data_IF_843406396287
#
_entry.id   IF_843406396287
#
_cell.length_a   1.000
_cell.length_b   1.000
_cell.length_c   1.000
_cell.angle_alpha   90.00
_cell.angle_beta   90.00
_cell.angle_gamma   90.00
#
_symmetry.space_group_name_H-M   'P 1'
#
loop_
_entity.id
_entity.type
_entity.pdbx_description
1 polymer ?
#
# COMPACT_ATOMS: atom_id res chain seq x y z
N UNK A 1 -58.76 -58.12 -75.36
CA UNK A 1 -57.49 -56.91 -76.12
C UNK A 1 -57.00 -55.98 -75.10
N UNK A 2 -55.85 -56.39 -74.69
CA UNK A 2 -54.99 -55.92 -73.51
C UNK A 2 -53.90 -54.91 -74.60
N UNK A 3 -54.02 -53.56 -74.36
CA UNK A 3 -52.80 -52.53 -74.68
C UNK A 3 -51.48 -52.67 -73.42
N UNK A 4 -50.57 -52.96 -73.47
CA UNK A 4 -49.13 -52.92 -73.10
C UNK A 4 -48.87 -51.15 -73.16
N UNK A 5 -48.60 -50.40 -71.82
CA UNK A 5 -48.29 -49.55 -71.71
C UNK A 5 -46.47 -49.28 -71.64
N UNK A 6 -45.93 -49.33 -72.24
CA UNK A 6 -44.58 -49.26 -71.86
C UNK A 6 -43.85 -48.08 -71.20
N UNK A 7 -43.12 -48.06 -70.25
CA UNK A 7 -42.66 -46.90 -69.17
C UNK A 7 -41.17 -46.93 -69.66
N UNK A 8 -40.95 -45.59 -70.21
CA UNK A 8 -39.67 -45.29 -70.62
C UNK A 8 -38.68 -44.62 -69.56
N UNK A 9 -37.64 -44.83 -68.81
CA UNK A 9 -37.04 -44.52 -68.04
C UNK A 9 -36.36 -43.84 -68.30
N UNK A 10 -36.55 -42.01 -67.84
CA UNK A 10 -35.25 -41.25 -68.05
C UNK A 10 -34.49 -41.21 -67.22
N UNK A 11 -33.10 -41.50 -67.79
CA UNK A 11 -31.67 -41.71 -67.57
C UNK A 11 -31.95 -39.98 -66.35
N UNK A 12 -31.82 -39.81 -65.60
CA UNK A 12 -31.70 -38.23 -64.61
C UNK A 12 -30.27 -38.27 -64.37
N UNK A 13 -30.28 -37.00 -65.37
CA UNK A 13 -28.79 -36.65 -64.95
C UNK A 13 -28.51 -36.02 -63.61
N UNK A 14 -26.97 -36.31 -63.55
CA UNK A 14 -26.41 -35.97 -62.23
C UNK A 14 -26.00 -34.57 -62.36
N UNK A 15 -26.83 -33.56 -61.68
CA UNK A 15 -27.07 -32.23 -61.52
C UNK A 15 -25.66 -32.50 -60.76
N UNK A 16 -24.36 -32.15 -60.99
CA UNK A 16 -23.25 -31.92 -60.07
C UNK A 16 -23.46 -30.08 -59.31
N UNK A 17 -24.15 -30.21 -58.64
CA UNK A 17 -24.58 -29.16 -57.72
C UNK A 17 -23.06 -28.26 -57.10
N UNK A 18 -22.60 -27.30 -57.79
CA UNK A 18 -21.71 -26.74 -57.34
C UNK A 18 -21.68 -26.23 -55.89
N UNK A 19 -20.91 -26.93 -54.83
CA UNK A 19 -21.25 -26.76 -53.42
C UNK A 19 -20.30 -26.02 -53.09
N UNK A 20 -21.22 -24.64 -52.97
CA UNK A 20 -20.52 -23.46 -52.69
C UNK A 20 -19.86 -23.40 -50.95
N UNK A 21 -18.45 -24.09 -51.03
CA UNK A 21 -17.89 -23.84 -49.48
C UNK A 21 -18.66 -22.68 -48.71
N UNK A 22 -18.90 -22.79 -47.79
CA UNK A 22 -18.91 -21.78 -46.86
C UNK A 22 -18.08 -20.91 -46.36
N UNK A 23 -17.84 -19.74 -46.80
CA UNK A 23 -17.12 -18.92 -46.57
C UNK A 23 -16.86 -18.15 -45.17
N UNK A 24 -15.61 -18.41 -44.50
CA UNK A 24 -15.36 -18.35 -43.14
C UNK A 24 -14.40 -17.48 -42.85
N UNK A 25 -14.27 -16.38 -42.08
CA UNK A 25 -13.16 -15.17 -41.98
C UNK A 25 -12.26 -15.89 -41.09
N UNK A 26 -11.31 -15.99 -41.42
CA UNK A 26 -9.97 -16.24 -41.09
C UNK A 26 -8.22 -15.01 -40.57
N UNK A 27 -8.16 -15.30 -39.33
CA UNK A 27 -7.23 -14.54 -39.08
C UNK A 27 -5.55 -15.04 -38.93
N UNK A 28 -4.45 -14.56 -39.15
CA UNK A 28 -3.24 -14.90 -38.43
C UNK A 28 -3.17 -14.77 -37.09
N UNK A 29 -2.74 -15.23 -36.07
CA UNK A 29 -2.17 -14.63 -35.07
C UNK A 29 -0.99 -13.48 -34.77
N UNK A 30 -1.36 -12.88 -34.14
CA UNK A 30 -0.51 -11.79 -33.96
C UNK A 30 0.74 -12.25 -33.08
N UNK A 31 2.06 -11.93 -33.21
CA UNK A 31 3.18 -12.10 -32.81
C UNK A 31 3.73 -10.71 -31.98
N UNK A 32 3.85 -10.47 -31.02
CA UNK A 32 4.30 -9.43 -30.02
C UNK A 32 4.91 -9.35 -28.45
N UNK A 33 5.62 -8.73 -27.81
CA UNK A 33 5.97 -8.74 -26.53
C UNK A 33 4.86 -7.97 -25.56
N UNK A 34 4.59 -9.03 -24.64
CA UNK A 34 3.83 -8.86 -23.86
C UNK A 34 4.33 -8.87 -22.62
N UNK A 35 3.57 -7.52 -21.72
CA UNK A 35 3.78 -7.85 -20.29
C UNK A 35 2.78 -8.89 -19.12
N UNK A 36 3.53 -9.76 -18.70
CA UNK A 36 2.85 -10.44 -17.78
C UNK A 36 2.64 -9.69 -16.43
N UNK A 37 0.63 -9.15 -16.58
CA UNK A 37 0.51 -9.08 -14.97
C UNK A 37 -0.44 -9.64 -14.50
N UNK A 38 -0.35 -9.53 -13.49
CA UNK A 38 -1.20 -10.16 -12.40
C UNK A 38 -1.50 -8.85 -11.09
N UNK A 39 -3.04 -9.17 -10.65
CA UNK A 39 -4.11 -8.46 -9.79
C UNK A 39 -4.39 -8.79 -8.50
N UNK A 40 -3.44 -8.05 -7.65
CA UNK A 40 -3.77 -8.58 -6.21
C UNK A 40 -4.62 -7.46 -5.44
N UNK A 41 -5.62 -8.00 -4.37
CA UNK A 41 -6.31 -7.03 -3.58
C UNK A 41 -5.40 -6.47 -2.55
N UNK A 42 -5.23 -5.59 -2.26
CA UNK A 42 -4.95 -4.67 -1.34
C UNK A 42 -5.47 -3.43 -0.53
N UNK A 43 -5.04 -2.82 0.04
CA UNK A 43 -5.59 -1.46 1.23
C UNK A 43 -4.43 -0.15 1.02
N UNK A 44 -4.91 0.54 1.05
CA UNK A 44 -4.10 2.11 1.36
C UNK A 44 -4.33 2.31 2.85
N UNK A 45 -3.22 2.64 3.51
CA UNK A 45 -2.86 3.21 4.67
C UNK A 45 -2.18 4.71 4.34
N UNK A 46 -2.62 5.39 5.21
CA UNK A 46 -1.48 7.17 5.36
C UNK A 46 -0.19 7.02 5.54
N UNK A 47 1.09 7.61 5.09
CA UNK A 47 2.22 7.43 5.85
C UNK A 47 2.52 7.25 6.91
N UNK A 48 2.13 8.23 7.83
CA UNK A 48 1.92 8.04 9.24
C UNK A 48 0.67 8.22 9.74
N UNK A 49 0.27 7.65 10.74
CA UNK A 49 -0.95 7.92 11.64
C UNK A 49 -0.37 7.36 13.33
N UNK A 50 -0.66 9.08 13.72
CA UNK A 50 -0.48 9.32 15.12
C UNK A 50 -2.00 9.12 16.04
N UNK A 51 -1.91 8.45 17.15
CA UNK A 51 -3.22 8.70 17.97
C UNK A 51 -2.71 9.58 19.27
N UNK A 52 -3.13 11.00 18.99
CA UNK A 52 -2.91 11.95 20.10
C UNK A 52 -3.65 11.36 21.53
N UNK A 53 -2.75 11.12 22.39
CA UNK A 53 -3.09 10.14 23.35
C UNK A 53 -3.31 11.48 24.69
N UNK A 54 -3.72 11.64 25.73
CA UNK A 54 -3.04 12.39 27.00
C UNK A 54 -2.15 11.78 27.79
N UNK A 55 -1.60 12.91 28.53
CA UNK A 55 0.03 12.08 29.07
C UNK A 55 -0.56 13.01 30.74
N UNK A 56 -1.42 13.73 30.42
CA UNK A 56 -1.46 14.27 32.36
C UNK A 56 -2.98 13.88 32.04
N UNK A 57 -3.68 14.12 33.68
CA UNK A 57 -5.31 14.35 34.27
C UNK A 57 -5.60 15.83 33.98
N UNK A 58 -6.91 15.95 34.12
CA UNK A 58 -7.84 17.06 33.95
C UNK A 58 -8.87 17.29 33.25
N UNK A 59 -9.50 18.60 33.29
CA UNK A 59 -10.55 18.62 32.45
C UNK A 59 -10.00 19.24 30.91
N UNK A 60 -11.16 19.07 29.87
CA UNK A 60 -10.68 19.38 28.62
C UNK A 60 -10.98 20.72 28.40
N UNK A 61 -10.17 21.61 28.81
CA UNK A 61 -10.53 22.82 29.04
C UNK A 61 -10.80 23.83 27.16
N UNK A 62 -9.66 23.09 26.05
CA UNK A 62 -10.12 23.55 24.94
C UNK A 62 -10.01 22.69 24.18
N UNK A 63 -10.37 23.03 22.33
CA UNK A 63 -10.56 21.93 21.41
C UNK A 63 -10.00 22.88 20.31
N UNK A 64 -8.71 23.23 19.79
CA UNK A 64 -8.04 24.26 18.86
C UNK A 64 -8.46 24.24 17.76
N UNK A 65 -9.17 23.38 17.03
CA UNK A 65 -8.80 22.84 15.27
C UNK A 65 -10.48 22.26 14.82
N UNK A 66 -10.16 22.76 13.71
CA UNK A 66 -11.71 22.05 13.13
C UNK A 66 -11.74 20.61 12.69
N UNK A 67 -12.11 19.46 12.59
CA UNK A 67 -12.31 18.35 12.95
C UNK A 67 -12.54 18.21 10.98
N UNK A 68 -11.01 17.51 10.67
CA UNK A 68 -10.87 17.23 9.23
C UNK A 68 -10.22 18.19 8.53
N UNK A 69 -9.90 19.06 9.26
CA UNK A 69 -8.42 20.36 8.91
C UNK A 69 -7.03 19.64 8.60
N UNK A 70 -5.86 20.48 7.61
CA UNK A 70 -4.64 20.40 8.09
C UNK A 70 -4.24 20.91 8.87
N UNK A 71 -3.76 20.13 9.78
CA UNK A 71 -3.11 20.62 10.74
C UNK A 71 -1.15 20.72 10.40
N UNK A 72 -0.30 22.02 11.44
CA UNK A 72 0.73 21.83 10.52
C UNK A 72 1.26 21.21 11.92
N UNK A 73 2.73 21.24 11.90
CA UNK A 73 3.67 20.08 13.02
C UNK A 73 3.46 21.45 14.37
N UNK A 74 3.67 21.27 15.32
CA UNK A 74 3.68 21.97 16.38
C UNK A 74 2.72 22.77 17.01
N UNK A 75 1.27 22.58 15.93
CA UNK A 75 -0.11 23.34 16.57
C UNK A 75 -0.87 23.23 17.03
N UNK A 76 -1.05 23.92 18.31
CA UNK A 76 -2.40 23.80 19.50
C UNK A 76 -3.33 22.85 19.11
N UNK A 77 -3.64 21.92 19.26
CA UNK A 77 -5.03 21.19 19.10
C UNK A 77 -5.54 21.00 20.92
N UNK A 78 -5.31 20.68 21.35
CA UNK A 78 -6.35 20.42 22.97
C UNK A 78 -5.63 21.39 23.70
N UNK A 79 -5.96 21.91 24.73
CA UNK A 79 -5.70 22.62 26.01
C UNK A 79 -6.27 21.17 27.38
N UNK A 80 -5.69 21.14 28.33
CA UNK A 80 -6.18 20.22 29.33
C UNK A 80 -5.34 20.86 30.52
N UNK A 81 -6.74 21.18 31.15
CA UNK A 81 -6.71 22.67 32.56
C UNK A 81 -5.14 22.43 33.08
N UNK A 82 -4.63 23.63 32.52
CA UNK A 82 -3.04 23.60 33.27
C UNK A 82 -3.05 24.47 34.63
N UNK A 83 -4.05 25.03 35.56
CA UNK A 83 -3.69 25.19 36.76
C UNK A 83 -2.90 24.46 37.62
N UNK A 84 -3.22 23.35 37.91
CA UNK A 84 -3.03 22.39 38.83
C UNK A 84 -0.98 22.32 38.73
N UNK A 85 -0.61 22.20 37.26
CA UNK A 85 0.50 22.22 37.06
C UNK A 85 1.50 23.21 36.68
N UNK A 86 0.55 24.62 36.64
CA UNK A 86 1.38 25.84 36.73
C UNK A 86 1.81 26.09 38.47
N UNK A 87 0.50 25.40 39.19
CA UNK A 87 0.96 26.01 40.45
C UNK A 87 2.39 24.74 40.90
N UNK A 88 2.43 23.79 40.47
CA UNK A 88 3.26 22.95 40.78
C UNK A 88 4.79 23.19 40.12
N UNK A 89 4.69 24.07 39.22
CA UNK A 89 5.73 25.01 38.67
C UNK A 89 6.23 25.66 39.22
N UNK A 90 5.48 26.44 39.69
CA UNK A 90 5.81 27.82 40.56
C UNK A 90 6.42 27.70 42.26
N UNK A 91 5.59 26.36 42.49
CA UNK A 91 6.77 25.91 43.90
C UNK A 91 7.92 25.33 43.87
N UNK A 92 8.06 24.68 42.27
CA UNK A 92 9.10 23.71 42.16
C UNK A 92 10.23 25.64 42.02
N UNK A 93 9.68 26.43 41.29
CA UNK A 93 10.75 27.41 41.50
C UNK A 93 11.04 28.28 42.70
N UNK A 94 9.99 28.00 43.35
CA UNK A 94 9.97 28.88 44.89
C UNK A 94 11.13 28.08 45.40
N UNK A 95 10.91 26.20 45.29
CA UNK A 95 12.10 25.44 45.64
C UNK A 95 14.10 25.75 45.32
N UNK A 96 14.03 25.66 44.09
CA UNK A 96 15.08 25.90 43.24
C UNK A 96 15.61 27.65 44.03
N UNK A 97 14.93 28.31 44.06
CA UNK A 97 15.48 29.88 44.50
C UNK A 97 15.75 29.82 46.25
N UNK A 98 15.60 28.77 46.90
CA UNK A 98 15.81 28.15 48.30
C UNK A 98 17.02 27.59 48.64
N UNK A 99 16.86 26.61 47.28
CA UNK A 99 18.15 26.07 46.97
C UNK A 99 19.78 26.55 46.67
N UNK A 100 19.94 27.68 46.10
CA UNK A 100 20.59 28.39 45.16
C UNK A 100 20.91 29.07 46.37
N UNK A 101 19.60 30.25 46.87
CA UNK A 101 20.28 30.74 48.22
C UNK A 101 21.03 29.61 49.58
N UNK A 102 20.59 28.67 49.68
CA UNK A 102 21.72 27.69 50.76
C UNK A 102 23.10 27.82 50.27
N UNK A 103 23.20 27.13 48.81
CA UNK A 103 24.48 26.71 48.20
C UNK A 103 25.14 28.47 48.08
N UNK A 104 24.59 29.61 47.96
CA UNK A 104 25.25 30.75 47.97
C UNK A 104 25.98 30.91 49.22
N UNK A 105 25.31 30.64 50.13
CA UNK A 105 25.70 30.95 51.76
C UNK A 105 26.70 29.85 51.95
N UNK A 106 26.75 28.34 51.34
CA UNK A 106 27.78 27.30 51.96
C UNK A 106 28.61 27.96 50.86
N UNK A 107 28.83 28.36 49.55
CA UNK A 107 29.83 28.47 48.99
C UNK A 107 30.88 29.41 49.73
N UNK A 108 29.88 31.24 49.62
CA UNK A 108 31.01 31.95 50.65
C UNK A 108 31.20 31.64 51.77
N UNK A 109 30.98 30.32 52.84
CA UNK A 109 31.52 30.30 53.80
C UNK A 109 32.74 29.66 54.02
N UNK A 110 32.57 28.70 53.12
CA UNK A 110 33.61 27.55 52.53
C UNK A 110 34.71 28.38 52.36
N UNK A 111 34.45 29.28 51.35
CA UNK A 111 35.83 30.17 50.91
C UNK A 111 36.25 30.86 51.89
N UNK A 112 35.59 31.42 53.21
CA UNK A 112 36.33 32.19 53.99
C UNK A 112 36.83 31.32 54.92
N UNK A 113 36.62 30.07 55.05
CA UNK A 113 37.27 28.85 55.70
C UNK A 113 38.07 28.62 55.35
N UNK A 114 38.40 28.26 54.06
CA UNK A 114 39.23 27.88 52.87
C UNK A 114 40.68 29.37 53.21
N UNK A 115 40.38 30.32 53.37
CA UNK A 115 41.16 31.65 53.32
C UNK A 115 42.06 31.69 54.65
N UNK A 116 40.82 31.49 55.93
CA UNK A 116 41.32 30.79 57.37
C UNK A 116 42.53 30.43 57.60
N UNK A 117 41.67 28.85 56.77
CA UNK A 117 43.00 27.89 56.88
C UNK A 117 44.48 28.04 57.16
N UNK A 118 44.69 29.09 55.80
CA UNK A 118 46.14 29.10 55.06
C UNK A 118 46.67 30.14 56.52
N UNK A 119 46.43 30.36 57.02
CA UNK A 119 46.59 31.29 58.24
C UNK A 119 46.51 30.56 59.59
N UNK A 120 46.45 29.56 59.65
CA UNK A 120 46.37 28.31 60.85
C UNK A 120 45.13 29.15 62.08
N UNK A 121 43.86 29.96 61.48
CA UNK A 121 43.48 30.21 62.00
C UNK A 121 42.27 29.35 62.99
N UNK A 122 41.95 27.74 62.05
CA UNK A 122 40.43 27.10 62.13
C UNK A 122 42.04 25.90 62.02
N UNK A 123 40.61 25.02 62.79
CA UNK A 123 40.65 23.66 62.23
C UNK A 123 39.91 23.11 60.97
N UNK A 124 41.75 22.22 60.66
CA UNK A 124 41.53 21.54 59.70
C UNK A 124 39.66 20.51 59.26
N UNK A 125 38.49 19.99 60.59
CA UNK A 125 37.42 19.74 60.91
C UNK A 125 36.85 20.84 60.41
N UNK A 126 36.64 21.95 61.08
CA UNK A 126 35.77 23.13 60.62
C UNK A 126 35.93 23.19 58.89
N UNK A 127 37.19 23.03 57.76
CA UNK A 127 37.57 23.11 56.88
C UNK A 127 36.18 22.10 56.47
N UNK A 128 36.84 20.94 56.51
CA UNK A 128 35.94 19.72 56.11
C UNK A 128 34.48 19.85 56.45
N UNK A 129 34.14 20.38 57.49
CA UNK A 129 32.77 20.31 57.78
C UNK A 129 31.76 21.23 56.53
N UNK A 130 32.68 23.08 56.47
CA UNK A 130 32.35 23.77 55.31
C UNK A 130 32.13 23.14 54.03
N UNK A 131 33.32 22.31 53.48
CA UNK A 131 33.22 21.75 52.06
C UNK A 131 32.18 20.49 52.12
N UNK A 132 31.88 19.83 52.96
CA UNK A 132 31.06 18.37 52.90
C UNK A 132 29.15 20.04 52.98
N UNK A 133 29.27 20.49 53.63
CA UNK A 133 28.11 21.32 53.60
C UNK A 133 27.72 22.03 52.18
N UNK A 134 29.07 22.48 51.12
CA UNK A 134 28.51 23.20 50.36
C UNK A 134 28.40 21.67 48.81
N UNK A 135 29.30 20.76 49.00
CA UNK A 135 28.75 19.43 48.38
C UNK A 135 27.07 19.48 48.91
N UNK A 136 26.60 19.20 49.94
CA UNK A 136 25.23 19.09 49.90
C UNK A 136 24.56 20.12 49.43
N UNK A 137 24.71 21.50 49.82
CA UNK A 137 23.85 22.61 48.98
C UNK A 137 23.86 22.32 47.50
N UNK A 138 25.18 21.93 47.11
CA UNK A 138 25.11 21.83 45.82
C UNK A 138 24.74 21.14 45.09
N UNK A 139 24.60 19.81 46.03
CA UNK A 139 22.88 18.80 45.53
C UNK A 139 22.12 19.04 45.62
N UNK A 140 21.59 20.19 46.61
CA UNK A 140 20.03 20.22 46.87
C UNK A 140 19.50 21.28 45.62
N UNK A 141 20.33 21.97 45.16
CA UNK A 141 20.35 22.75 44.07
C UNK A 141 19.50 21.70 42.62
N UNK A 142 20.46 21.24 42.36
CA UNK A 142 20.31 19.70 41.18
C UNK A 142 19.25 19.43 41.80
N UNK A 143 18.85 18.81 43.13
CA UNK A 143 17.77 18.23 43.04
C UNK A 143 16.31 18.81 42.62
N UNK A 144 16.75 20.67 42.91
CA UNK A 144 15.45 21.46 42.53
C UNK A 144 15.44 21.75 41.27
N UNK A 145 16.27 21.62 40.58
CA UNK A 145 16.26 21.78 38.98
C UNK A 145 15.85 20.75 38.22
N UNK A 146 16.05 19.33 38.84
CA UNK A 146 15.46 18.14 38.16
C UNK A 146 13.70 18.27 38.49
N UNK A 147 13.26 18.60 39.81
CA UNK A 147 12.21 19.18 40.08
C UNK A 147 11.73 19.76 39.19
N UNK A 148 11.60 20.93 39.63
CA UNK A 148 11.47 22.18 38.33
C UNK A 148 11.08 21.73 36.84
N UNK A 149 12.36 21.00 36.06
CA UNK A 149 12.35 20.07 34.69
C UNK A 149 11.38 19.10 34.78
N UNK A 150 10.90 18.31 35.50
CA UNK A 150 9.72 17.58 35.99
C UNK A 150 8.28 18.34 35.70
N UNK A 151 7.98 18.90 36.72
CA UNK A 151 6.97 20.57 36.29
C UNK A 151 6.53 20.49 35.36
N UNK A 152 7.93 21.04 34.57
CA UNK A 152 7.67 22.25 33.64
C UNK A 152 7.61 21.29 32.62
N UNK A 153 7.78 19.72 32.24
CA UNK A 153 7.61 18.42 31.30
C UNK A 153 6.25 18.24 31.29
N UNK A 154 5.67 18.09 32.49
CA UNK A 154 4.26 17.97 33.25
C UNK A 154 2.82 19.04 32.64
N UNK A 155 3.55 19.95 32.49
CA UNK A 155 2.66 21.51 32.19
C UNK A 155 3.06 21.16 30.52
N UNK A 156 3.76 20.79 30.20
CA UNK A 156 3.85 21.12 28.52
C UNK A 156 2.87 20.16 28.02
N UNK A 157 2.59 18.92 28.73
CA UNK A 157 1.67 17.97 28.59
C UNK A 157 0.16 18.51 28.24
N UNK A 158 -0.41 19.60 29.13
CA UNK A 158 -1.55 20.35 29.24
C UNK A 158 -1.64 20.57 27.77
N UNK A 159 -0.77 20.79 27.23
CA UNK A 159 -0.86 21.42 25.62
C UNK A 159 -0.58 20.38 24.68
N UNK A 160 -1.40 19.90 24.06
CA UNK A 160 -1.76 18.61 23.23
C UNK A 160 -0.88 19.69 21.83
N UNK A 161 -0.06 19.28 21.33
CA UNK A 161 0.56 19.74 19.61
C UNK A 161 0.48 18.84 18.67
N UNK A 162 0.41 19.08 17.73
CA UNK A 162 0.33 17.83 16.42
C UNK A 162 2.20 17.61 16.24
N UNK A 163 2.42 16.22 16.18
CA UNK A 163 3.90 16.03 15.91
C UNK A 163 4.27 15.94 14.72
N UNK A 164 3.30 16.19 13.62
CA UNK A 164 3.56 16.43 12.16
C UNK A 164 2.41 17.01 11.49
N UNK A 165 2.89 17.54 10.04
CA UNK A 165 1.64 18.19 9.17
C UNK A 165 0.58 17.19 8.71
N UNK A 166 -0.52 16.60 9.19
CA UNK A 166 -1.42 15.76 8.56
C UNK A 166 -2.74 16.55 8.60
N UNK A 167 -3.84 15.69 8.25
CA UNK A 167 -5.17 15.87 8.61
C UNK A 167 -5.62 15.32 9.57
N UNK A 168 -6.10 15.94 10.91
CA UNK A 168 -6.88 15.45 11.73
C UNK A 168 -8.36 15.14 11.70
N UNK A 169 -8.39 13.98 12.82
CA UNK A 169 -9.80 13.33 12.81
C UNK A 169 -10.58 14.27 13.63
N UNK A 170 -11.98 13.86 13.82
CA UNK A 170 -12.84 14.65 15.04
C UNK A 170 -12.40 14.30 16.27
N UNK A 171 -12.67 15.02 17.42
CA UNK A 171 -12.30 15.04 18.50
C UNK A 171 -13.21 14.00 19.29
N UNK A 172 -13.17 12.83 20.25
CA UNK A 172 -13.70 11.93 20.47
C UNK A 172 -13.94 12.35 21.82
N UNK A 173 -13.17 13.38 22.82
CA UNK A 173 -14.21 14.07 23.76
C UNK A 173 -14.28 15.57 23.72
N UNK A 174 -14.95 16.04 23.88
CA UNK A 174 -15.83 17.70 24.08
C UNK A 174 -15.29 18.55 25.25
N UNK A 175 -14.89 19.84 25.00
CA UNK A 175 -14.62 20.65 26.37
C UNK A 175 -16.04 20.44 27.86
N UNK A 176 -14.90 20.39 28.61
CA UNK A 176 -15.43 19.89 29.36
C UNK A 176 -15.48 18.69 30.31
N UNK A 177 -15.31 17.56 29.88
CA UNK A 177 -14.71 15.96 29.37
C UNK A 177 -13.56 16.06 30.90
N UNK A 178 -13.83 14.73 31.77
CA UNK A 178 -12.45 14.95 32.03
C UNK A 178 -12.13 13.64 31.52
N UNK A 179 -10.50 14.16 31.57
CA UNK A 179 -9.57 13.28 30.26
C UNK A 179 -8.33 12.85 31.63
N UNK A 180 -8.04 11.13 30.81
CA UNK A 180 -6.88 10.59 32.02
C UNK A 180 -5.84 10.37 31.17
N UNK A 181 -4.60 10.54 31.97
CA UNK A 181 -3.54 10.44 31.21
C UNK A 181 -2.76 9.26 32.04
N UNK A 182 -3.06 8.57 32.92
CA UNK A 182 -2.79 7.61 33.48
C UNK A 182 -2.95 6.08 32.68
N UNK A 183 -2.99 4.93 33.73
CA UNK A 183 -3.08 3.72 33.21
C UNK A 183 -3.63 3.20 31.92
N UNK A 184 -4.33 4.08 31.48
CA UNK A 184 -5.43 4.12 30.23
C UNK A 184 -5.31 5.51 29.51
N UNK A 185 -4.31 5.95 28.69
CA UNK A 185 -4.53 7.29 28.03
C UNK A 185 -5.81 7.23 27.53
N UNK A 186 -5.93 8.13 27.77
CA UNK A 186 -7.42 8.34 26.71
C UNK A 186 -6.92 9.66 25.13
N UNK A 187 -7.37 8.68 24.21
CA UNK A 187 -7.14 8.88 23.22
C UNK A 187 -8.00 10.25 22.68
N UNK A 188 -7.55 11.26 22.17
CA UNK A 188 -8.01 12.57 21.63
C UNK A 188 -8.59 12.58 20.22
N UNK A 189 -7.43 12.57 19.71
CA UNK A 189 -7.91 12.33 18.19
C UNK A 189 -6.85 11.72 17.49
N UNK A 190 -6.94 11.27 16.30
CA UNK A 190 -5.56 10.60 15.65
C UNK A 190 -5.40 11.74 13.98
N UNK A 191 -4.37 11.81 13.52
CA UNK A 191 -3.81 12.75 12.88
C UNK A 191 -2.90 11.76 11.70
N UNK A 192 -3.49 11.69 10.21
CA UNK A 192 -3.08 11.18 9.24
C UNK A 192 -2.06 11.79 8.55
N UNK A 193 -1.10 11.44 8.02
CA UNK A 193 -0.49 12.16 6.65
C UNK A 193 -0.39 11.60 5.49
N UNK A 194 -1.44 12.18 4.82
CA UNK A 194 -1.94 11.58 4.00
C UNK A 194 -1.88 12.17 2.55
N UNK A 195 -0.97 13.28 2.34
CA UNK A 195 0.20 13.25 1.21
C UNK A 195 0.58 12.30 0.41
N UNK A 196 0.73 11.50 0.92
CA UNK A 196 1.36 10.17 0.59
C UNK A 196 0.69 9.04 0.88
N UNK A 197 0.21 7.97 0.35
CA UNK A 197 0.29 6.50 0.92
C UNK A 197 0.91 5.61 0.97
N UNK A 198 0.38 5.01 1.25
CA UNK A 198 1.18 3.03 1.73
C UNK A 198 0.22 2.22 0.62
N UNK A 199 0.26 1.59 -0.25
CA UNK A 199 -0.55 0.58 -0.70
C UNK A 199 0.24 -0.68 -0.44
N UNK A 200 -0.78 -1.43 0.54
CA UNK A 200 -0.40 -2.91 0.90
C UNK A 200 -1.26 -3.89 0.18
N UNK A 201 -0.29 -4.96 -0.53
CA UNK A 201 -1.11 -5.98 -0.98
C UNK A 201 -0.01 -7.50 -0.96
N UNK A 202 -0.58 -8.96 -1.06
CA UNK A 202 0.22 -9.72 -0.50
C UNK A 202 0.14 -10.59 -2.24
N UNK A 203 1.80 -11.10 -2.04
CA UNK A 203 1.60 -12.20 -3.50
C UNK A 203 1.68 -13.62 -2.80
N UNK A 204 1.64 -14.66 -3.92
CA UNK A 204 2.32 -15.77 -3.29
C UNK A 204 3.51 -16.29 -3.14
N UNK A 205 3.93 -17.24 -2.44
CA UNK A 205 5.32 -17.83 -2.28
C UNK A 205 6.02 -17.77 -3.82
N UNK A 206 4.66 -18.69 -4.63
CA UNK A 206 5.10 -19.34 -5.94
C UNK A 206 5.37 -18.33 -6.60
N UNK A 207 4.70 -17.45 -6.91
CA UNK A 207 4.93 -16.03 -7.60
C UNK A 207 6.08 -15.11 -7.52
N UNK A 208 6.98 -14.91 -6.03
CA UNK A 208 7.65 -14.56 -6.05
C UNK A 208 8.83 -15.60 -6.18
N UNK A 209 9.02 -16.45 -6.24
CA UNK A 209 9.91 -17.60 -6.62
C UNK A 209 9.95 -17.49 -8.68
N UNK A 210 8.99 -17.37 -9.01
CA UNK A 210 8.72 -17.24 -10.79
C UNK A 210 9.37 -15.46 -10.56
N UNK A 211 9.27 -14.68 -9.96
CA UNK A 211 9.59 -13.36 -10.34
C UNK A 211 11.47 -13.53 -10.04
N UNK A 212 12.19 -14.43 -8.93
CA UNK A 212 13.32 -14.12 -8.63
C UNK A 212 14.10 -15.40 -9.83
N UNK A 213 13.39 -16.33 -10.50
CA UNK A 213 14.21 -17.18 -11.47
C UNK A 213 13.66 -16.13 -13.20
N UNK A 214 12.81 -15.56 -13.26
CA UNK A 214 13.07 -14.58 -14.11
C UNK A 214 14.03 -13.58 -14.56
N UNK A 215 14.49 -13.03 -13.16
CA UNK A 215 15.46 -12.06 -12.88
C UNK A 215 16.84 -13.00 -13.20
N UNK A 216 16.90 -14.03 -12.81
CA UNK A 216 18.27 -14.68 -13.10
C UNK A 216 18.88 -15.05 -14.23
N UNK A 217 17.31 -15.60 -15.20
CA UNK A 217 17.58 -15.63 -16.51
C UNK A 217 17.86 -14.59 -17.65
N UNK A 218 18.20 -13.42 -16.83
CA UNK A 218 18.55 -12.11 -17.35
C UNK A 218 17.34 -11.77 -18.35
N UNK A 219 16.37 -12.61 -18.84
CA UNK A 219 15.25 -11.83 -19.09
C UNK A 219 14.47 -10.66 -18.28
N UNK A 220 14.87 -9.97 -19.22
CA UNK A 220 14.57 -8.45 -18.73
C UNK A 220 13.05 -8.78 -17.92
N UNK A 221 13.67 -9.25 -16.68
CA UNK A 221 12.14 -8.73 -15.67
C UNK A 221 11.86 -7.04 -15.97
N UNK A 222 9.94 -7.07 -16.57
CA UNK A 222 9.81 -5.39 -16.09
C UNK A 222 10.06 -5.19 -14.78
N UNK A 223 11.32 -4.58 -14.56
CA UNK A 223 11.60 -3.69 -12.93
C UNK A 223 10.74 -2.08 -12.97
N UNK A 224 9.68 -2.49 -13.53
CA UNK A 224 8.82 -1.19 -13.23
C UNK A 224 8.83 -1.56 -11.42
N UNK A 225 9.46 -0.83 -10.80
CA UNK A 225 9.35 -0.27 -9.08
C UNK A 225 7.62 0.13 -10.07
N UNK A 226 7.04 0.26 -10.34
CA UNK A 226 6.10 1.23 -10.99
C UNK A 226 4.81 0.03 -10.61
N UNK A 227 3.82 0.22 -9.80
CA UNK A 227 2.49 -0.26 -10.00
C UNK A 227 1.20 0.40 -10.15
N UNK A 228 0.33 -0.03 -11.80
CA UNK A 228 -1.03 0.55 -11.55
C UNK A 228 -1.96 0.17 -10.07
N UNK A 229 -2.52 1.05 -9.50
CA UNK A 229 -3.62 1.05 -8.40
C UNK A 229 -4.50 1.26 -9.33
N UNK A 230 -5.89 0.17 -9.06
CA UNK A 230 -7.30 0.39 -9.37
C UNK A 230 -7.84 0.10 -8.31
N UNK A 231 -9.34 1.47 -8.33
CA UNK A 231 -10.36 1.17 -7.99
C UNK A 231 -11.26 0.47 -8.19
N UNK A 232 -12.42 0.10 -7.50
CA UNK A 232 -14.11 -0.74 -7.73
C UNK A 232 -14.35 0.14 -8.93
N UNK A 233 -14.90 1.67 -8.58
CA UNK A 233 -15.02 2.56 -9.66
C UNK A 233 -13.87 3.10 -10.20
N UNK A 234 -14.06 3.61 -11.90
CA UNK A 234 -13.81 4.82 -12.45
C UNK A 234 -13.28 5.43 -11.36
N UNK A 235 -12.18 6.01 -11.17
CA UNK A 235 -10.87 7.10 -10.62
C UNK A 235 -11.15 8.34 -11.94
N UNK A 236 -11.36 9.57 -11.73
CA UNK A 236 -10.92 10.60 -12.90
C UNK A 236 -9.64 11.19 -13.02
N UNK A 237 -8.18 9.98 -12.28
CA UNK A 237 -7.00 9.81 -12.61
C UNK A 237 -6.69 8.07 -12.70
N UNK A 238 -5.67 7.75 -13.39
CA UNK A 238 -4.52 6.92 -12.90
C UNK A 238 -3.85 7.21 -11.99
N UNK A 239 -3.63 6.03 -10.72
CA UNK A 239 -3.04 5.86 -9.73
C UNK A 239 -1.96 5.35 -9.92
N UNK A 240 -0.42 5.39 -10.03
CA UNK A 240 0.40 4.37 -9.70
C UNK A 240 1.74 4.65 -8.48
N UNK A 241 1.88 3.45 -7.92
CA UNK A 241 2.85 2.95 -7.03
C UNK A 241 3.78 2.56 -7.42
N UNK A 242 4.94 3.07 -6.59
CA UNK A 242 6.10 2.95 -6.61
C UNK A 242 6.52 1.93 -5.44
N UNK A 243 7.11 0.69 -6.43
CA UNK A 243 7.59 -0.50 -4.72
C UNK A 243 8.50 -0.14 -4.15
N UNK A 244 8.65 -0.21 -2.82
CA UNK A 244 9.54 0.59 -1.64
C UNK A 244 9.44 -0.62 -0.73
N UNK A 245 9.19 -1.88 -0.37
CA UNK A 245 9.48 -2.72 0.96
C UNK A 245 8.76 -3.95 0.39
N UNK A 246 9.50 -4.86 0.46
CA UNK A 246 9.31 -6.13 -0.07
C UNK A 246 9.48 -7.22 2.18
N UNK A 247 8.02 -7.78 1.95
CA UNK A 247 8.65 -8.66 3.19
C UNK A 247 9.66 -9.51 3.29
N UNK A 248 10.93 -9.42 4.30
CA UNK A 248 11.66 -10.41 4.46
C UNK A 248 11.39 -11.82 4.79
N UNK A 249 10.08 -12.31 5.02
CA UNK A 249 9.87 -13.29 5.36
C UNK A 249 8.08 -13.69 4.46
N UNK A 250 7.85 -15.25 4.43
CA UNK A 250 6.60 -15.30 4.16
C UNK A 250 5.94 -15.47 5.17
N UNK A 251 4.60 -15.24 5.26
CA UNK A 251 3.82 -15.94 6.80
C UNK A 251 3.19 -16.82 6.49
N UNK A 252 3.74 -17.81 7.07
CA UNK A 252 2.86 -19.22 7.23
C UNK A 252 2.03 -19.78 7.19
N UNK A 253 1.03 -18.57 7.92
CA UNK A 253 -0.31 -19.26 7.93
C UNK A 253 -0.99 -18.77 6.57
N UNK A 254 -0.24 -17.85 5.57
CA UNK A 254 -1.34 -17.26 4.57
C UNK A 254 -0.45 -17.81 2.82
N UNK A 255 0.60 -18.20 3.36
CA UNK A 255 1.66 -18.66 2.16
C UNK A 255 2.17 -17.01 1.32
N UNK A 256 2.19 -16.38 1.86
CA UNK A 256 2.24 -15.08 0.69
C UNK A 256 3.55 -14.30 1.53
N UNK A 257 4.64 -13.35 0.94
CA UNK A 257 4.46 -11.99 1.27
C UNK A 257 4.16 -10.63 0.92
N UNK A 258 4.20 -9.98 2.03
CA UNK A 258 3.77 -8.68 2.08
C UNK A 258 3.96 -7.93 1.30
N UNK A 259 3.95 -6.76 0.59
CA UNK A 259 5.09 -5.70 -0.39
C UNK A 259 3.79 -4.50 -0.62
N UNK A 260 4.67 -3.04 -0.64
CA UNK A 260 4.41 -2.51 -0.24
C UNK A 260 4.80 -1.16 -1.40
N UNK A 261 4.02 -0.27 -1.77
CA UNK A 261 4.13 0.83 -2.65
C UNK A 261 3.71 2.18 -2.26
N UNK A 262 4.94 2.76 -2.56
CA UNK A 262 4.25 4.61 -2.05
C UNK A 262 3.83 4.75 -3.28
N UNK A 263 2.46 5.75 -2.73
CA UNK A 263 1.71 6.50 -3.99
C UNK A 263 1.36 7.73 -3.80
N UNK A 264 2.22 8.80 -4.41
CA UNK A 264 1.21 10.04 -4.35
C UNK A 264 -0.23 10.63 -4.15
N UNK A 265 -0.51 11.60 -3.43
CA UNK A 265 -2.13 12.02 -3.09
C UNK A 265 -1.86 13.32 -2.90
N UNK A 266 -1.40 14.05 -4.22
CA UNK A 266 -1.54 15.11 -3.76
C UNK A 266 -2.67 15.93 -3.82
N UNK A 267 -3.71 15.67 -4.35
CA UNK A 267 -5.00 16.50 -4.02
C UNK A 267 -5.63 16.16 -2.46
N UNK A 268 -5.48 14.93 -2.20
CA UNK A 268 -5.78 14.07 -0.33
C UNK A 268 -7.37 13.21 -0.89
N UNK A 269 -7.25 12.95 -2.26
CA UNK A 269 -8.95 11.93 -2.18
C UNK A 269 -8.91 10.79 -1.81
N UNK A 270 -7.62 10.11 -1.83
CA UNK A 270 -7.36 9.14 -1.47
C UNK A 270 -7.24 8.99 0.27
N UNK A 271 -8.16 7.90 0.99
CA UNK A 271 -7.83 7.72 2.25
C UNK A 271 -7.49 6.54 2.54
N UNK A 272 -7.04 6.15 3.81
CA UNK A 272 -6.48 4.86 4.75
C UNK A 272 -7.36 4.21 5.11
N UNK A 273 -7.77 2.64 4.43
CA UNK A 273 -8.49 2.12 4.57
C UNK A 273 -9.50 1.69 2.98
N UNK A 274 -9.23 2.37 2.13
CA UNK A 274 -9.55 2.45 0.75
C UNK A 274 -9.05 1.22 0.47
N UNK A 275 -10.09 0.25 0.15
CA UNK A 275 -9.88 -1.37 -0.97
C UNK A 275 -9.15 -0.69 -2.14
N UNK A 276 -8.19 -1.64 -2.51
CA UNK A 276 -7.35 -1.39 -3.66
C UNK A 276 -7.23 -2.84 -4.39
N UNK A 277 -6.91 -2.77 -6.45
CA UNK A 277 -6.73 -3.52 -7.17
C UNK A 277 -4.96 -3.28 -7.33
N UNK A 278 -4.44 -3.62 -7.22
CA UNK A 278 -2.77 -3.87 -7.48
C UNK A 278 -2.52 -4.60 -8.93
N UNK A 279 -2.13 -3.75 -9.89
CA UNK A 279 -1.53 -4.87 -11.45
C UNK A 279 -0.40 -4.67 -11.12
N UNK A 280 0.41 -6.03 -10.67
CA UNK A 280 2.06 -6.16 -10.85
C UNK A 280 2.40 -6.85 -11.88
N UNK A 281 3.31 -6.09 -12.68
CA UNK A 281 4.04 -6.86 -13.57
C UNK A 281 5.20 -7.97 -13.17
N UNK A 282 5.13 -9.17 -13.89
CA UNK A 282 5.81 -10.14 -12.89
C UNK A 282 6.68 -10.77 -14.02
N UNK A 283 6.75 -10.35 -15.68
CA UNK A 283 7.82 -10.72 -16.39
C UNK A 283 7.16 -10.31 -17.42
N UNK A 284 7.92 -10.91 -18.70
CA UNK A 284 7.33 -10.50 -19.98
C UNK A 284 7.47 -11.41 -21.22
N UNK A 285 6.80 -12.09 -22.21
CA UNK A 285 6.93 -12.60 -22.92
C UNK A 285 7.32 -12.13 -24.50
N UNK A 286 8.55 -12.55 -24.41
CA UNK A 286 8.70 -12.00 -26.28
C UNK A 286 8.09 -13.13 -27.05
N UNK A 287 7.97 -12.56 -28.20
CA UNK A 287 7.28 -13.27 -29.30
C UNK A 287 5.88 -14.05 -28.45
N UNK A 288 4.73 -13.54 -27.95
CA UNK A 288 3.85 -13.93 -27.17
C UNK A 288 2.42 -14.25 -28.59
N UNK A 289 2.22 -15.27 -28.96
CA UNK A 289 0.96 -15.89 -29.62
C UNK A 289 -0.34 -15.21 -29.38
N UNK A 290 -1.00 -14.26 -30.25
CA UNK A 290 -2.22 -13.30 -29.31
C UNK A 290 -3.14 -13.32 -30.73
N UNK A 291 -4.34 -13.81 -30.19
CA UNK A 291 -5.36 -14.59 -31.02
C UNK A 291 -6.65 -13.08 -30.13
N UNK A 292 -7.27 -13.20 -30.99
CA UNK A 292 -8.52 -12.33 -30.38
C UNK A 292 -9.35 -13.73 -29.46
N UNK A 293 -9.84 -12.79 -28.18
CA UNK A 293 -10.13 -13.76 -27.10
C UNK A 293 -12.12 -14.54 -27.88
N UNK A 294 -12.37 -13.98 -28.39
CA UNK A 294 -13.90 -14.48 -28.89
C UNK A 294 -13.70 -15.26 -30.11
N UNK A 295 -12.53 -15.97 -30.70
CA UNK A 295 -12.36 -17.13 -30.97
C UNK A 295 -11.89 -18.18 -30.60
N UNK A 296 -11.92 -17.99 -29.32
CA UNK A 296 -11.80 -19.19 -28.33
C UNK A 296 -12.97 -19.28 -27.77
N UNK A 297 -12.96 -20.82 -27.85
CA UNK A 297 -14.52 -22.07 -27.27
C UNK A 297 -14.08 -22.50 -26.64
N UNK A 298 -15.61 -23.00 -25.56
CA UNK A 298 -15.14 -23.63 -24.57
C UNK A 298 -16.22 -25.39 -24.66
N UNK A 299 -15.56 -26.42 -24.41
CA UNK A 299 -16.29 -27.55 -24.10
C UNK A 299 -16.31 -28.39 -23.43
N UNK A 300 -16.17 -29.43 -23.19
CA UNK A 300 -16.04 -30.29 -21.87
C UNK A 300 -14.60 -30.72 -21.39
N UNK A 301 -13.53 -30.68 -22.56
CA UNK A 301 -12.62 -30.96 -22.68
C UNK A 301 -11.56 -30.39 -22.52
N UNK A 302 -12.25 -28.55 -22.53
CA UNK A 302 -11.40 -27.15 -22.55
C UNK A 302 -11.88 -26.46 -23.42
N UNK A 303 -10.81 -25.41 -23.02
CA UNK A 303 -10.72 -24.41 -24.26
C UNK A 303 -10.33 -24.60 -25.59
N UNK A 304 -10.38 -24.34 -26.83
CA UNK A 304 -10.29 -24.65 -28.04
C UNK A 304 -10.92 -23.57 -29.31
N UNK A 305 -9.99 -23.87 -29.96
CA UNK A 305 -10.00 -22.92 -31.30
C UNK A 305 -10.58 -24.01 -32.69
N UNK A 306 -10.83 -23.42 -33.55
CA UNK A 306 -11.04 -23.68 -34.83
C UNK A 306 -10.08 -23.15 -35.90
N UNK A 307 -8.75 -23.92 -36.74
CA UNK A 307 -8.16 -23.70 -37.43
C UNK A 307 -8.25 -24.05 -38.83
N UNK A 308 -7.98 -23.81 -39.57
CA UNK A 308 -8.25 -23.89 -41.30
C UNK A 308 -6.67 -24.11 -41.90
N UNK A 309 -6.43 -25.64 -42.23
CA UNK A 309 -5.18 -26.37 -42.69
C UNK A 309 -5.22 -26.12 -43.82
N UNK A 310 -3.94 -26.25 -44.59
CA UNK A 310 -3.61 -26.14 -46.50
C UNK A 310 -4.64 -26.46 -46.87
N UNK A 311 -4.96 -27.37 -46.69
CA UNK A 311 -6.40 -28.15 -47.43
C UNK A 311 -7.41 -27.72 -47.10
N UNK A 312 -7.96 -26.03 -46.65
CA UNK A 312 -9.14 -25.78 -46.63
C UNK A 312 -10.18 -26.39 -45.42
N UNK A 313 -9.33 -27.31 -44.69
CA UNK A 313 -10.83 -27.95 -43.97
C UNK A 313 -9.80 -27.54 -42.65
N UNK A 314 -11.65 -27.47 -41.41
CA UNK A 314 -11.40 -26.89 -40.64
C UNK A 314 -11.14 -28.11 -39.30
N UNK A 315 -10.22 -27.65 -38.48
CA UNK A 315 -9.59 -28.42 -37.77
C UNK A 315 -10.00 -28.10 -36.51
N UNK A 316 -10.40 -29.44 -35.34
CA UNK A 316 -10.55 -28.54 -33.93
C UNK A 316 -9.35 -28.61 -33.26
N UNK A 317 -8.65 -27.55 -32.41
CA UNK A 317 -7.21 -27.84 -31.68
C UNK A 317 -7.29 -27.22 -30.62
N UNK A 318 -7.13 -27.97 -29.09
CA UNK A 318 -7.45 -27.70 -28.37
C UNK A 318 -6.04 -26.90 -27.65
N UNK A 319 -6.18 -25.95 -26.89
CA UNK A 319 -5.65 -24.36 -26.66
C UNK A 319 -5.38 -24.37 -25.24
N UNK A 320 -4.18 -24.10 -24.59
CA UNK A 320 -3.74 -23.17 -23.25
C UNK A 320 -4.02 -21.76 -23.41
N UNK A 321 -4.19 -20.84 -22.41
CA UNK A 321 -4.91 -19.20 -22.58
C UNK A 321 -4.01 -18.83 -21.68
N UNK A 322 -3.13 -18.25 -22.02
CA UNK A 322 -3.19 -16.58 -20.77
C UNK A 322 -3.77 -16.25 -20.37
N UNK A 323 -3.17 -14.66 -20.28
CA UNK A 323 -3.57 -13.69 -19.84
C UNK A 323 -4.44 -12.95 -21.21
N UNK A 324 -5.53 -11.79 -20.91
CA UNK A 324 -6.29 -11.49 -21.71
C UNK A 324 -5.16 -9.35 -21.97
N UNK A 325 -5.20 -9.42 -23.08
CA UNK A 325 -4.09 -8.10 -23.01
C UNK A 325 -5.28 -7.20 -24.38
N UNK A 326 -5.01 -6.11 -23.76
CA UNK A 326 -6.22 -5.28 -24.46
C UNK A 326 -7.41 -5.03 -24.26
N UNK A 327 -8.02 -6.48 -23.54
CA UNK A 327 -9.11 -6.04 -23.53
C UNK A 327 -10.04 -7.13 -24.67
N UNK A 328 -9.30 -7.24 -25.61
CA UNK A 328 -9.80 -8.60 -27.13
C UNK A 328 -8.67 -9.08 -27.50
N UNK A 329 -7.54 -9.18 -26.89
CA UNK A 329 -6.54 -10.44 -27.55
C UNK A 329 -6.05 -11.51 -26.26
N UNK A 330 -5.86 -12.33 -26.41
CA UNK A 330 -5.24 -13.67 -25.91
C UNK A 330 -4.42 -14.25 -25.87
N UNK A 331 -3.40 -13.87 -24.85
CA UNK A 331 -2.19 -15.16 -25.20
C UNK A 331 -2.36 -16.48 -25.65
N UNK A 332 -2.11 -17.56 -25.98
CA UNK A 332 -2.11 -18.62 -26.21
C UNK A 332 -1.05 -19.11 -26.00
N UNK A 333 -0.81 -19.72 -25.32
CA UNK A 333 0.72 -20.30 -24.20
C UNK A 333 1.10 -21.60 -24.89
N UNK A 334 -0.06 -22.82 -25.59
CA UNK A 334 0.34 -23.72 -25.82
C UNK A 334 -1.07 -24.01 -27.35
N UNK A 335 -0.82 -25.02 -28.47
CA UNK A 335 -1.52 -25.78 -29.33
C UNK A 335 -2.29 -24.65 -30.84
N UNK A 336 -1.54 -23.56 -30.86
CA UNK A 336 -1.04 -22.44 -31.92
C UNK A 336 -0.11 -21.95 -32.26
N UNK A 337 0.34 -22.59 -34.08
CA UNK A 337 1.55 -21.53 -34.45
C UNK A 337 1.24 -19.90 -34.89
N UNK A 338 2.57 -19.27 -34.92
CA UNK A 338 1.99 -18.21 -35.65
C UNK A 338 1.62 -18.09 -37.13
N UNK A 339 1.82 -19.19 -38.13
CA UNK A 339 1.09 -19.76 -39.35
C UNK A 339 -0.15 -20.17 -39.10
N UNK A 340 -0.77 -20.29 -38.13
CA UNK A 340 -2.12 -20.93 -38.45
C UNK A 340 -3.14 -20.13 -38.73
N UNK A 341 -4.13 -20.46 -39.78
CA UNK A 341 -5.19 -19.47 -39.96
C UNK A 341 -5.96 -20.09 -39.35
N UNK A 342 -6.82 -18.93 -38.00
CA UNK A 342 -7.64 -19.63 -36.95
C UNK A 342 -8.68 -18.83 -37.33
N UNK A 343 -10.21 -19.49 -37.08
CA UNK A 343 -11.46 -18.72 -37.68
C UNK A 343 -11.74 -17.59 -36.09
N UNK A 344 -11.96 -16.63 -37.29
CA UNK A 344 -12.44 -15.03 -36.27
C UNK A 344 -13.64 -14.87 -35.83
N UNK A 345 -14.54 -15.45 -36.89
CA UNK A 345 -16.09 -15.45 -36.91
C UNK A 345 -16.72 -16.67 -37.10
N UNK A 346 -18.31 -16.29 -36.62
CA UNK A 346 -19.14 -17.36 -36.94
C UNK A 346 -18.60 -18.85 -36.74
N UNK A 347 -18.54 -18.91 -35.25
CA UNK A 347 -17.25 -20.25 -34.33
C UNK A 347 -18.80 -21.73 -34.46
N UNK A 348 -20.08 -20.88 -34.14
CA UNK A 348 -21.37 -21.90 -34.16
C UNK A 348 -22.21 -22.48 -35.27
N UNK A 349 -20.97 -21.84 -36.53
CA UNK A 349 -21.33 -22.52 -38.25
C UNK A 349 -20.24 -23.44 -38.49
N UNK A 350 -19.66 -23.59 -37.88
CA UNK A 350 -18.00 -24.34 -38.21
C UNK A 350 -17.97 -25.65 -37.50
N UNK A 351 -17.52 -26.91 -37.90
CA UNK A 351 -17.27 -27.95 -37.36
C UNK A 351 -15.89 -28.64 -37.88
N UNK A 352 -14.88 -29.30 -37.06
CA UNK A 352 -14.29 -30.08 -37.53
C UNK A 352 -14.11 -31.44 -38.23
N UNK A 353 -13.26 -31.16 -39.68
CA UNK A 353 -13.54 -31.72 -40.88
C UNK A 353 -14.33 -31.12 -41.98
N UNK A 354 -14.81 -29.62 -41.43
CA UNK A 354 -16.11 -29.29 -42.55
C UNK A 354 -14.79 -28.66 -43.77
N UNK A 355 -14.91 -29.06 -45.12
CA UNK A 355 -14.44 -27.94 -46.43
C UNK A 355 -14.72 -26.51 -46.39
N UNK A 356 -13.91 -25.14 -46.06
CA UNK A 356 -14.24 -24.09 -46.40
C UNK A 356 -13.64 -23.28 -47.46
N UNK A 357 -14.05 -22.16 -47.36
CA UNK A 357 -13.47 -21.21 -47.79
C UNK A 357 -12.94 -19.76 -47.31
N UNK A 358 -11.64 -20.17 -47.12
CA UNK A 358 -11.59 -19.05 -45.85
C UNK A 358 -11.10 -17.53 -46.67
N UNK A 359 -11.56 -16.49 -45.97
CA UNK A 359 -11.36 -15.18 -45.80
C UNK A 359 -10.25 -14.78 -45.06
N UNK A 360 -9.43 -14.11 -45.30
CA UNK A 360 -8.77 -13.25 -44.39
C UNK A 360 -9.03 -12.13 -44.07
N UNK A 361 -9.10 -11.80 -42.91
CA UNK A 361 -9.46 -10.77 -42.21
C UNK A 361 -7.91 -9.70 -42.00
N UNK A 362 -7.88 -8.53 -42.09
CA UNK A 362 -7.11 -7.63 -41.41
C UNK A 362 -6.95 -7.63 -40.27
N UNK A 363 -5.90 -8.28 -38.96
CA UNK A 363 -5.91 -7.43 -37.71
C UNK A 363 -5.85 -6.44 -37.69
#
# INVERSE_FOLDING_TARGET
>A
MFSLFSCQAKKGEKQSGDVRLPEISVAYPAVDSVVLIKSYPGYLTSLQTVDLVARVNGYLQQVAYTPGEIVKKGQLLFVIEPSQYEDAVEQAEAALKTAQAQYDYAENNYTRMKEAAQSDAISTIDLIQAESKLEQSRASVRNAEAALSTARIQLGYCYVKAPFEGRISRNLYDVGNYISGSLQSTKLATIYQDKKMYAYFNIEDNQYLKMLLNQSKGKHSVPSDRVEILFQEPTSRSYYGRLDYLSPNVDLSTGTLSIRAEVDNPAGELKSGLYISIRLPYGSREHAILVRDASIATDQLGKYMYVVNDSNVVEYRPVETGQLVNDTLRVIDEGISPTDRYVTKALLKVRAGMPVRPVLEKN
#
